data_IF_610980555684
#
_entry.id   IF_610980555684
#
_cell.length_a   1.000
_cell.length_b   1.000
_cell.length_c   1.000
_cell.angle_alpha   90.00
_cell.angle_beta   90.00
_cell.angle_gamma   90.00
#
_symmetry.space_group_name_H-M   'P 1'
#
loop_
_entity.id
_entity.type
_entity.pdbx_description
1 polymer ?
#
# COMPACT_ATOMS: atom_id res chain seq x y z
N UNK A 1 7.05 5.97 9.12
CA UNK A 1 6.18 5.86 7.79
C UNK A 1 5.39 6.75 7.39
N UNK A 2 4.63 7.29 8.08
CA UNK A 2 3.24 8.21 7.62
C UNK A 2 3.93 9.92 7.26
N UNK A 3 4.49 10.60 8.07
CA UNK A 3 5.03 11.35 6.98
C UNK A 3 6.11 11.58 6.28
N UNK A 4 6.71 10.41 5.62
CA UNK A 4 7.20 10.04 5.01
C UNK A 4 7.02 9.82 3.35
N UNK A 5 5.42 9.02 3.65
CA UNK A 5 4.18 9.23 2.74
C UNK A 5 3.63 10.50 2.19
N UNK A 6 3.18 11.14 2.95
CA UNK A 6 2.90 12.67 3.01
C UNK A 6 3.52 13.34 2.35
N UNK A 7 4.85 13.58 2.62
CA UNK A 7 5.67 14.32 1.97
C UNK A 7 6.51 14.08 0.31
N UNK A 8 6.15 12.57 0.52
CA UNK A 8 6.01 12.21 -1.04
C UNK A 8 4.68 12.62 -2.13
N UNK A 9 3.93 12.39 -1.33
CA UNK A 9 1.76 12.28 -2.60
C UNK A 9 2.30 13.93 -2.28
N UNK A 10 2.83 14.62 -1.83
CA UNK A 10 3.24 16.71 -1.85
C UNK A 10 3.84 16.29 -3.23
N UNK A 11 5.02 16.03 -3.30
CA UNK A 11 6.27 15.73 -4.36
C UNK A 11 5.61 15.61 -5.50
N UNK A 12 4.64 14.30 -5.72
CA UNK A 12 4.17 13.62 -6.53
C UNK A 12 2.93 14.38 -6.99
N UNK A 13 2.37 15.55 -6.17
CA UNK A 13 1.12 16.08 -6.86
C UNK A 13 -0.05 15.46 -6.53
N UNK A 14 -0.13 14.40 -5.79
CA UNK A 14 -1.04 14.03 -5.68
C UNK A 14 -2.05 13.84 -4.53
N UNK A 15 -3.52 14.19 -4.56
CA UNK A 15 -4.28 14.90 -3.68
C UNK A 15 -4.56 13.88 -2.58
N UNK A 16 -4.21 12.61 -2.64
CA UNK A 16 -4.43 11.53 -1.15
C UNK A 16 -2.92 10.98 -0.97
N UNK A 17 -2.74 10.22 -0.31
CA UNK A 17 -1.25 9.42 0.74
C UNK A 17 -2.04 7.85 -0.17
N UNK A 18 -1.42 7.21 -0.93
CA UNK A 18 -1.86 6.44 -1.77
C UNK A 18 -1.13 4.77 -1.26
N UNK A 19 -1.47 3.68 -1.60
CA UNK A 19 -1.01 2.70 -1.12
C UNK A 19 0.43 2.34 -1.49
N UNK A 20 0.97 2.78 -2.84
CA UNK A 20 2.45 3.18 -2.97
C UNK A 20 3.14 4.02 -2.37
N UNK A 21 2.69 4.98 -2.09
CA UNK A 21 3.40 6.22 -1.07
C UNK A 21 3.36 5.02 0.24
N UNK A 22 2.76 4.60 0.39
CA UNK A 22 2.79 3.90 2.03
C UNK A 22 3.95 2.71 1.70
N UNK A 23 3.93 1.78 0.77
CA UNK A 23 4.88 1.24 0.41
C UNK A 23 6.40 1.47 0.59
N UNK A 24 6.37 2.39 -0.38
CA UNK A 24 7.82 3.44 -0.35
C UNK A 24 8.32 3.77 1.06
N UNK A 25 7.10 4.51 1.47
CA UNK A 25 7.86 5.03 2.83
C UNK A 25 7.74 3.66 4.03
N UNK A 26 7.17 2.59 3.69
CA UNK A 26 7.68 1.30 4.97
C UNK A 26 8.98 0.98 4.13
N UNK A 27 9.47 0.65 2.99
CA UNK A 27 10.97 -0.36 2.76
C UNK A 27 11.64 0.41 2.51
N UNK A 28 11.89 2.12 3.51
CA UNK A 28 12.54 2.77 3.77
C UNK A 28 13.20 2.81 5.33
N UNK A 29 11.82 2.57 5.85
CA UNK A 29 11.72 2.37 7.52
C UNK A 29 12.12 1.49 8.10
N UNK A 30 11.45 -0.14 7.20
CA UNK A 30 11.52 -0.78 8.27
C UNK A 30 12.18 -1.94 7.10
N UNK A 31 13.27 -2.49 7.70
CA UNK A 31 14.46 -3.75 7.08
C UNK A 31 13.74 -4.99 7.00
N UNK A 32 12.48 -5.53 8.12
CA UNK A 32 11.67 -6.53 7.82
C UNK A 32 10.98 -6.68 6.78
N UNK A 33 10.44 -5.01 6.84
CA UNK A 33 9.71 -5.70 5.33
C UNK A 33 10.34 -5.57 3.93
N UNK A 34 11.71 -4.97 4.14
CA UNK A 34 12.87 -5.10 2.95
C UNK A 34 13.34 -6.82 2.60
N UNK A 35 13.16 -6.92 3.68
CA UNK A 35 13.54 -8.74 4.02
C UNK A 35 12.66 -9.71 3.36
N UNK A 36 11.59 -9.32 3.24
CA UNK A 36 10.69 -10.25 2.73
C UNK A 36 10.51 -10.30 1.38
N UNK A 37 11.71 -9.68 0.39
CA UNK A 37 11.91 -10.01 -0.78
C UNK A 37 13.09 -11.26 -1.32
N UNK A 38 12.44 -11.71 -2.68
CA UNK A 38 13.87 -12.69 -2.67
C UNK A 38 14.94 -12.35 -3.17
N UNK A 39 15.39 -11.31 -2.95
CA UNK A 39 17.00 -10.99 -2.81
C UNK A 39 16.67 -9.45 -3.13
N UNK A 40 17.72 -8.52 -3.15
CA UNK A 40 18.30 -7.13 -2.89
C UNK A 40 17.94 -6.71 -4.59
N UNK A 41 18.05 -7.41 -5.42
CA UNK A 41 18.10 -6.65 -7.20
C UNK A 41 16.10 -6.94 -6.76
N UNK A 42 15.36 -7.38 -6.65
CA UNK A 42 14.07 -7.53 -6.47
C UNK A 42 13.85 -6.02 -6.00
N UNK A 43 13.88 -5.77 -4.60
CA UNK A 43 13.87 -4.73 -4.02
C UNK A 43 14.17 -3.49 -4.51
N UNK A 44 15.51 -3.92 -5.16
CA UNK A 44 16.05 -2.45 -6.05
C UNK A 44 15.24 -2.00 -6.99
N UNK A 45 14.50 -3.24 -7.98
CA UNK A 45 13.93 -2.74 -8.78
C UNK A 45 12.38 -2.09 -8.38
N UNK A 46 11.87 -2.51 -7.26
CA UNK A 46 10.46 -2.05 -6.40
C UNK A 46 10.69 -0.44 -6.19
N UNK A 47 11.85 -0.03 -5.87
CA UNK A 47 12.39 1.17 -5.48
C UNK A 47 12.63 1.85 -6.41
N UNK A 48 13.23 1.44 -7.93
CA UNK A 48 13.28 2.20 -8.81
C UNK A 48 11.95 2.32 -9.75
N UNK A 49 11.17 1.74 -9.42
CA UNK A 49 9.71 1.80 -9.95
C UNK A 49 8.86 2.62 -8.62
N UNK A 50 9.08 2.56 -7.99
CA UNK A 50 8.36 3.80 -7.32
C UNK A 50 8.63 5.61 -7.18
N UNK A 51 10.69 5.20 -7.25
CA UNK A 51 11.28 6.70 -7.90
C UNK A 51 10.69 6.94 -9.07
N UNK A 52 10.41 5.99 -9.72
CA UNK A 52 9.93 6.88 -11.34
C UNK A 52 8.36 7.21 -11.46
N UNK A 53 7.78 6.99 -10.35
CA UNK A 53 6.09 7.00 -10.58
C UNK A 53 5.82 8.97 -10.99
N UNK A 54 6.31 9.27 -10.35
CA UNK A 54 6.03 11.04 -10.66
C UNK A 54 6.94 11.49 -12.08
N UNK A 55 7.53 10.54 -13.22
CA UNK A 55 8.37 10.83 -14.47
C UNK A 55 7.60 9.55 -15.36
N UNK A 56 6.70 8.82 -15.47
CA UNK A 56 6.36 7.94 -16.20
C UNK A 56 4.87 7.48 -16.22
N UNK A 57 4.51 6.02 -15.55
CA UNK A 57 3.79 5.45 -15.69
C UNK A 57 2.45 5.67 -14.42
N UNK A 58 3.27 6.82 -13.52
CA UNK A 58 2.40 6.85 -12.21
C UNK A 58 1.37 8.57 -12.69
N UNK A 59 1.83 9.03 -14.03
CA UNK A 59 1.21 10.15 -14.02
C UNK A 59 -0.43 9.88 -14.20
N UNK A 60 -0.72 9.17 -14.78
CA UNK A 60 -2.24 8.77 -14.66
C UNK A 60 -2.87 8.89 -13.02
N UNK A 61 -2.20 8.70 -12.25
CA UNK A 61 -2.77 8.32 -10.85
C UNK A 61 -2.93 9.45 -10.22
N UNK A 62 -2.04 11.01 -10.17
CA UNK A 62 -1.85 11.95 -9.94
C UNK A 62 -3.64 12.70 -9.82
N UNK A 63 -4.58 12.36 -10.69
CA UNK A 63 -6.20 12.96 -10.76
C UNK A 63 -7.25 11.65 -10.33
N UNK A 64 -7.07 10.69 -10.23
CA UNK A 64 -7.33 9.28 -10.12
C UNK A 64 -7.14 9.03 -8.28
N UNK A 65 -8.54 8.83 -8.05
CA UNK A 65 -8.51 8.42 -6.54
C UNK A 65 -8.65 6.64 -6.57
N UNK A 66 -7.48 6.37 -5.59
CA UNK A 66 -7.35 4.89 -5.66
C UNK A 66 -8.48 4.45 -4.70
N UNK A 67 -9.14 3.28 -4.98
CA UNK A 67 -9.99 2.20 -4.77
C UNK A 67 -9.32 0.46 -4.26
N UNK A 68 -9.76 0.27 -3.39
CA UNK A 68 -9.90 -0.96 -3.01
C UNK A 68 -10.20 -2.22 -3.92
N UNK A 69 -9.58 -3.38 -4.41
CA UNK A 69 -10.22 -4.05 -5.16
C UNK A 69 -11.32 -5.00 -4.47
N UNK A 70 -10.84 -5.18 -3.48
CA UNK A 70 -12.14 -6.01 -2.16
C UNK A 70 -13.18 -4.92 -2.27
N UNK A 71 -13.40 -3.82 -2.15
CA UNK A 71 -14.50 -2.85 -1.74
C UNK A 71 -15.36 -3.16 -3.41
N UNK A 72 -14.93 -3.31 -4.04
CA UNK A 72 -16.20 -3.77 -5.59
C UNK A 72 -16.70 -4.74 -4.94
N UNK A 73 -17.00 -5.62 -4.38
CA UNK A 73 -17.72 -6.95 -4.24
C UNK A 73 -19.15 -6.36 -3.18
N UNK A 74 -18.61 -5.15 -2.43
CA UNK A 74 -19.43 -5.30 -1.53
C UNK A 74 -20.06 -3.68 -1.88
N UNK A 75 -22.14 -4.10 -1.53
CA UNK A 75 -23.09 -3.24 -2.10
C UNK A 75 -22.70 -2.10 -1.04
N UNK A 76 -22.36 -0.55 -1.41
CA UNK A 76 -22.39 0.38 -0.41
C UNK A 76 -23.24 0.24 0.35
N UNK A 77 -23.22 -0.23 1.44
CA UNK A 77 -23.79 0.69 2.13
C UNK A 77 -24.84 2.09 2.50
N UNK A 78 -26.22 2.08 1.45
CA UNK A 78 -26.24 3.56 1.68
C UNK A 78 -27.27 3.52 3.16
N UNK A 79 -26.41 4.54 4.24
CA UNK A 79 -26.86 4.86 5.20
C UNK A 79 -26.01 5.47 6.23
N UNK A 80 -24.37 5.11 6.25
CA UNK A 80 -23.92 6.28 6.52
C UNK A 80 -23.19 7.07 5.59
N UNK A 81 -23.19 8.56 5.66
CA UNK A 81 -22.19 9.46 4.50
C UNK A 81 -20.51 8.53 4.92
N UNK A 82 -20.11 8.13 3.55
CA UNK A 82 -19.05 7.88 3.70
C UNK A 82 -17.96 8.86 4.17
N UNK A 83 -17.27 8.90 5.47
CA UNK A 83 -16.39 10.14 5.77
C UNK A 83 -15.74 10.90 4.37
N UNK A 84 -15.52 12.08 3.98
CA UNK A 84 -15.23 12.59 3.01
C UNK A 84 -13.80 11.99 2.29
N UNK A 85 -13.48 11.24 1.44
CA UNK A 85 -12.27 10.44 1.32
C UNK A 85 -11.03 11.32 1.14
N UNK A 86 -11.61 12.48 1.30
CA UNK A 86 -10.13 13.90 1.03
C UNK A 86 -10.20 14.37 2.12
N UNK A 87 -10.52 13.93 3.31
CA UNK A 87 -10.32 14.46 4.80
C UNK A 87 -9.64 13.90 5.68
N UNK A 88 -9.52 12.30 5.21
CA UNK A 88 -8.65 11.67 5.30
C UNK A 88 -6.73 11.68 5.18
N UNK A 89 -7.01 12.32 3.88
CA UNK A 89 -5.72 12.73 3.71
C UNK A 89 -5.16 11.50 2.79
N UNK A 90 -5.35 10.17 2.71
CA UNK A 90 -5.50 9.21 2.20
C UNK A 90 -6.65 8.55 1.20
N UNK A 91 -5.98 7.41 0.32
CA UNK A 91 -6.60 7.04 -0.63
C UNK A 91 -7.52 5.90 -0.03
N UNK A 92 -9.07 5.57 0.01
CA UNK A 92 -9.50 4.44 0.27
C UNK A 92 -9.21 2.60 0.36
N UNK A 93 -8.21 2.81 -0.61
CA UNK A 93 -7.62 1.14 -0.59
C UNK A 93 -6.44 1.25 0.81
N UNK A 94 -5.49 2.72 0.90
CA UNK A 94 -4.40 2.81 1.90
C UNK A 94 -5.31 2.90 3.20
N UNK A 95 -6.54 3.55 3.00
CA UNK A 95 -6.98 3.57 4.63
C UNK A 95 -7.63 1.88 4.74
N UNK A 96 -8.11 1.14 3.84
CA UNK A 96 -8.23 0.27 3.95
C UNK A 96 -7.24 -0.79 4.71
N UNK A 97 -6.43 -0.80 3.27
CA UNK A 97 -4.78 -1.36 3.99
C UNK A 97 -4.28 -1.61 5.41
N UNK A 98 -4.34 -0.40 6.30
CA UNK A 98 -4.02 0.35 7.57
C UNK A 98 -4.99 -0.56 8.49
N UNK A 99 -6.48 -0.51 8.25
CA UNK A 99 -7.26 -0.83 9.01
C UNK A 99 -7.28 -2.25 8.75
N UNK A 100 -6.93 -3.62 8.16
CA UNK A 100 -6.56 -4.22 8.06
C UNK A 100 -5.02 -4.83 8.98
N UNK A 101 -4.15 -4.12 8.44
CA UNK A 101 -2.94 -4.59 8.90
C UNK A 101 -3.13 -4.50 10.77
N UNK A 102 -4.03 -3.26 11.16
CA UNK A 102 -4.16 -3.51 12.85
C UNK A 102 -4.84 -4.32 12.82
N UNK A 103 -6.16 -5.00 12.19
CA UNK A 103 -7.54 -5.97 12.34
C UNK A 103 -6.06 -7.26 12.69
N UNK A 104 -4.85 -7.70 11.70
CA UNK A 104 -4.44 -8.84 11.81
C UNK A 104 -3.18 -9.03 12.73
N UNK A 105 -3.09 -7.51 13.40
CA UNK A 105 -2.15 -7.86 14.94
C UNK A 105 -3.22 -7.58 15.71
N UNK A 106 -4.22 -7.54 15.94
CA UNK A 106 -5.36 -8.24 17.17
C UNK A 106 -5.62 -9.49 16.81
N UNK A 107 -5.68 -10.10 15.73
CA UNK A 107 -6.09 -11.29 15.68
C UNK A 107 -4.64 -12.56 16.56
N UNK A 108 -3.56 -11.59 16.49
CA UNK A 108 -2.57 -12.70 16.81
C UNK A 108 -2.27 -12.01 18.41
N UNK A 109 -3.06 -10.99 19.21
CA UNK A 109 -3.15 -10.46 20.26
C UNK A 109 -1.90 -9.72 20.34
N UNK A 110 -1.27 -8.82 19.63
CA UNK A 110 -0.56 -7.53 19.00
C UNK A 110 -1.51 -5.95 19.68
N UNK A 111 -0.85 -5.28 20.16
CA UNK A 111 -1.27 -4.06 20.49
C UNK A 111 -0.97 -2.95 19.01
N UNK A 112 -0.06 -3.88 18.26
CA UNK A 112 0.94 -3.07 16.86
C UNK A 112 1.12 -3.83 15.79
N UNK A 113 0.47 -3.28 14.45
CA UNK A 113 0.48 -3.78 13.40
C UNK A 113 1.82 -3.60 13.09
N UNK A 114 2.80 -4.88 12.33
CA UNK A 114 4.21 -5.04 12.26
C UNK A 114 4.45 -4.66 10.71
N UNK A 115 5.42 -3.51 10.15
CA UNK A 115 5.48 -3.04 8.90
C UNK A 115 5.00 -4.51 7.79
N UNK A 116 5.77 -5.32 8.27
CA UNK A 116 5.00 -6.93 7.31
C UNK A 116 3.29 -6.93 7.18
N UNK A 117 2.91 -6.86 7.99
CA UNK A 117 1.53 -6.95 8.15
C UNK A 117 1.22 -5.59 6.88
N UNK A 118 1.06 -4.57 7.29
CA UNK A 118 0.73 -3.40 6.00
C UNK A 118 1.35 -4.25 4.66
N UNK A 119 2.33 -4.62 4.46
CA UNK A 119 3.41 -5.01 3.21
C UNK A 119 2.29 -6.24 2.55
N UNK A 120 1.70 -7.30 3.74
CA UNK A 120 1.15 -8.47 3.04
C UNK A 120 -0.37 -7.67 2.33
N UNK A 121 -0.45 -6.87 3.16
CA UNK A 121 -2.11 -6.41 3.00
C UNK A 121 -2.17 -5.58 1.46
N UNK A 122 -1.03 -4.83 0.96
CA UNK A 122 -1.40 -4.53 0.23
C UNK A 122 -1.01 -4.86 -0.59
N UNK A 123 0.14 -6.34 -0.99
CA UNK A 123 0.01 -7.33 -2.14
C UNK A 123 -1.02 -8.12 -2.36
N UNK A 124 -2.04 -8.40 -1.14
CA UNK A 124 -2.79 -8.84 -1.59
C UNK A 124 -3.82 -8.35 -2.60
N UNK A 125 -4.14 -6.88 -2.44
CA UNK A 125 -5.02 -6.29 -2.96
C UNK A 125 -4.72 -5.92 -4.58
N UNK A 126 -4.95 -6.58 -5.68
CA UNK A 126 -4.20 -6.39 -7.04
C UNK A 126 -5.14 -5.20 -7.46
N UNK A 127 -6.13 -4.46 -6.80
CA UNK A 127 -6.61 -2.95 -7.52
C UNK A 127 -5.83 -1.89 -6.85
N UNK A 128 -4.90 -2.29 -6.01
CA UNK A 128 -3.88 -1.22 -5.17
C UNK A 128 -2.93 -1.14 -6.22
N UNK A 129 -2.30 0.67 -5.98
CA UNK A 129 -1.31 0.67 -6.92
C UNK A 129 0.14 0.23 -6.21
N UNK A 130 0.29 -0.08 -5.19
CA UNK A 130 1.29 -1.18 -4.12
C UNK A 130 1.49 -2.09 -4.55
N UNK A 131 0.18 -3.00 -5.41
CA UNK A 131 0.00 -4.29 -5.94
C UNK A 131 0.45 -4.17 -7.27
N UNK A 132 0.12 -2.79 -8.11
CA UNK A 132 0.61 -2.24 -9.54
C UNK A 132 2.55 -2.67 -9.25
N UNK A 133 2.96 -1.45 -8.79
CA UNK A 133 4.37 -1.35 -8.84
C UNK A 133 5.12 -2.62 -8.52
N UNK A 134 4.28 -3.85 -7.33
CA UNK A 134 5.29 -4.83 -7.16
C UNK A 134 5.71 -6.16 -8.57
N UNK A 135 4.08 -5.76 -9.06
CA UNK A 135 3.73 -6.68 -10.45
C UNK A 135 5.13 -6.05 -11.36
N UNK A 136 4.53 -5.19 -11.76
CA UNK A 136 6.38 -4.31 -12.22
C UNK A 136 7.66 -4.47 -12.28
N UNK A 137 7.98 -4.71 -11.27
CA UNK A 137 9.02 -4.69 -10.12
C UNK A 137 9.57 -6.22 -10.75
N UNK A 138 8.40 -7.27 -11.39
CA UNK A 138 8.63 -8.91 -11.03
C UNK A 138 8.43 -9.16 -10.00
N UNK A 139 7.47 -9.12 -8.94
CA UNK A 139 7.21 -9.75 -7.80
C UNK A 139 6.07 -10.37 -8.14
N UNK A 140 6.16 -11.70 -7.74
CA UNK A 140 4.71 -12.13 -7.41
C UNK A 140 4.02 -12.15 -5.80
N UNK A 141 2.83 -10.91 -6.13
CA UNK A 141 2.55 -10.62 -5.19
C UNK A 141 1.95 -11.71 -3.77
N UNK A 142 1.31 -12.38 -4.91
CA UNK A 142 0.47 -13.52 -4.24
C UNK A 142 1.38 -14.62 -3.12
N UNK A 143 2.40 -14.83 -3.69
CA UNK A 143 3.83 -15.39 -3.05
C UNK A 143 4.31 -14.68 -1.75
N UNK A 144 4.23 -13.85 -2.48
CA UNK A 144 5.25 -12.70 -1.42
C UNK A 144 4.35 -12.25 0.11
N UNK A 145 2.80 -12.88 -0.11
CA UNK A 145 1.62 -12.10 1.09
C UNK A 145 1.39 -13.10 1.71
N UNK A 146 1.37 -14.76 0.64
CA UNK A 146 1.20 -15.79 1.38
C UNK A 146 2.59 -15.99 2.29
N UNK A 147 3.89 -16.16 1.84
CA UNK A 147 5.16 -15.73 2.41
C UNK A 147 4.83 -15.28 3.88
N UNK A 148 4.68 -13.75 3.93
CA UNK A 148 4.40 -12.77 5.01
C UNK A 148 3.12 -13.44 6.19
N UNK A 149 2.11 -14.16 5.63
CA UNK A 149 1.08 -14.85 6.58
C UNK A 149 1.53 -15.88 6.96
N UNK A 150 2.62 -16.45 6.60
CA UNK A 150 3.26 -18.07 7.37
C UNK A 150 4.00 -17.12 8.73
N UNK A 151 4.25 -16.18 8.75
CA UNK A 151 5.02 -15.81 9.69
C UNK A 151 4.22 -15.52 11.00
#
# INVERSE_FOLDING_TARGET
MVTGARRRALRDGDRQIDTAHLLHALLESDPEAGAAFEGDHQLARVLGYLVQRSIGYGLRWQRSVENSGTGRLLPAVRGAEPPDPRASGWSPAASAALEEAFRRAAERGEAQARGVDLLAVIAADPGSRAAEVLRRAGVDTDALATRIGER
#
